data_IF_402628727751
#
_entry.id   IF_402628727751
#
_cell.length_a   1.000
_cell.length_b   1.000
_cell.length_c   1.000
_cell.angle_alpha   90.00
_cell.angle_beta   90.00
_cell.angle_gamma   90.00
#
_symmetry.space_group_name_H-M   'P 1'
#
loop_
_entity.id
_entity.type
_entity.pdbx_description
1 polymer ?
#
# COMPACT_ATOMS: atom_id res chain seq x y z
N UNK A 1 9.90 -18.31 -92.25
CA UNK A 1 8.75 -18.50 -91.49
C UNK A 1 8.54 -18.72 -89.69
N UNK A 2 9.51 -18.54 -89.17
CA UNK A 2 10.58 -18.74 -88.21
C UNK A 2 10.08 -17.85 -86.99
N UNK A 3 10.58 -16.56 -88.01
CA UNK A 3 10.78 -15.04 -87.40
C UNK A 3 9.06 -14.46 -87.30
N UNK A 4 8.70 -14.75 -88.59
CA UNK A 4 7.60 -13.60 -88.56
C UNK A 4 5.83 -14.54 -87.27
N UNK A 5 6.50 -15.83 -87.35
CA UNK A 5 5.39 -16.37 -85.95
C UNK A 5 5.59 -15.57 -85.03
N UNK A 6 7.11 -15.40 -84.78
CA UNK A 6 7.94 -14.88 -83.44
C UNK A 6 7.40 -13.35 -83.37
N UNK A 7 7.62 -12.75 -83.91
CA UNK A 7 7.15 -11.32 -84.00
C UNK A 7 5.22 -11.35 -84.25
N UNK A 8 4.52 -12.18 -84.87
CA UNK A 8 2.52 -12.07 -84.24
C UNK A 8 2.96 -12.87 -82.74
N UNK A 9 3.66 -13.66 -82.37
CA UNK A 9 3.47 -14.49 -80.95
C UNK A 9 4.02 -13.03 -80.20
N UNK A 10 4.86 -12.22 -80.56
CA UNK A 10 5.42 -10.93 -79.41
C UNK A 10 4.03 -9.73 -79.66
N UNK A 11 3.78 -9.54 -80.40
CA UNK A 11 2.45 -8.47 -80.99
C UNK A 11 1.47 -8.94 -80.45
N UNK A 12 0.97 -10.30 -80.56
CA UNK A 12 -0.44 -10.97 -79.45
C UNK A 12 -0.03 -10.72 -78.65
N UNK A 13 1.02 -11.08 -77.69
CA UNK A 13 1.35 -11.01 -76.19
C UNK A 13 1.03 -9.97 -75.53
N UNK A 14 2.06 -8.61 -76.69
CA UNK A 14 1.97 -7.47 -76.46
C UNK A 14 0.16 -6.61 -76.24
N UNK A 15 -0.38 -7.12 -77.07
CA UNK A 15 -2.05 -7.43 -76.88
C UNK A 15 -3.10 -7.08 -75.96
N UNK A 16 -1.92 -8.66 -75.54
CA UNK A 16 -3.03 -9.35 -74.56
C UNK A 16 -1.95 -8.76 -72.78
N UNK A 17 -1.18 -7.64 -73.17
CA UNK A 17 -0.55 -6.95 -72.07
C UNK A 17 -1.38 -5.43 -71.83
N UNK A 18 -1.84 -5.27 -72.82
CA UNK A 18 -2.91 -3.78 -72.82
C UNK A 18 -4.20 -3.73 -72.67
N UNK A 19 -4.88 -4.80 -72.64
CA UNK A 19 -6.22 -4.83 -72.26
C UNK A 19 -6.32 -5.06 -70.34
N UNK A 20 -6.43 -4.17 -70.33
CA UNK A 20 -6.28 -3.88 -68.63
C UNK A 20 -7.30 -2.90 -68.45
N UNK A 21 -8.58 -3.53 -67.47
CA UNK A 21 -9.67 -2.50 -67.71
C UNK A 21 -9.33 -1.74 -66.63
N UNK A 22 -9.62 -0.58 -66.59
CA UNK A 22 -9.60 0.61 -65.53
C UNK A 22 -11.01 0.45 -64.75
N UNK A 23 -10.87 0.47 -63.62
CA UNK A 23 -12.12 0.94 -62.29
C UNK A 23 -12.95 1.96 -62.04
N UNK A 24 -13.87 2.73 -62.16
CA UNK A 24 -14.53 3.88 -61.26
C UNK A 24 -15.10 4.11 -60.98
N UNK A 25 -15.54 4.74 -60.48
CA UNK A 25 -16.65 4.86 -59.14
C UNK A 25 -17.96 5.54 -59.91
N UNK A 26 -19.20 4.98 -59.76
CA UNK A 26 -20.21 5.58 -60.59
C UNK A 26 -21.06 6.50 -59.18
N UNK A 27 -20.66 6.17 -57.80
CA UNK A 27 -21.62 6.94 -56.82
C UNK A 27 -20.47 6.77 -55.51
N UNK A 28 -20.20 7.36 -54.90
CA UNK A 28 -19.24 7.44 -53.68
C UNK A 28 -19.98 8.39 -52.45
N UNK A 29 -21.07 7.54 -51.64
CA UNK A 29 -21.40 8.15 -50.35
C UNK A 29 -20.67 8.04 -48.86
N UNK A 30 -20.28 8.95 -48.21
CA UNK A 30 -19.85 8.82 -47.09
C UNK A 30 -20.97 9.44 -45.50
N UNK A 31 -21.47 8.59 -44.89
CA UNK A 31 -22.41 9.04 -43.67
C UNK A 31 -21.55 8.86 -42.56
N UNK A 32 -21.98 10.04 -41.57
CA UNK A 32 -21.56 9.80 -40.02
C UNK A 32 -22.87 10.29 -39.65
N UNK A 33 -23.03 9.39 -38.47
CA UNK A 33 -24.47 9.55 -38.04
C UNK A 33 -23.97 9.55 -36.55
N UNK A 34 -24.24 10.68 -35.64
CA UNK A 34 -23.71 10.82 -34.76
C UNK A 34 -24.24 12.07 -34.01
N UNK A 35 -23.11 12.86 -33.05
CA UNK A 35 -23.08 14.23 -32.96
C UNK A 35 -22.98 14.92 -34.25
N UNK A 36 -22.02 14.82 -34.88
CA UNK A 36 -22.24 15.57 -36.22
C UNK A 36 -22.27 14.91 -36.84
N UNK A 37 -23.94 15.03 -37.51
CA UNK A 37 -24.67 14.23 -38.65
C UNK A 37 -24.08 14.71 -40.17
N UNK A 38 -23.10 14.22 -40.67
CA UNK A 38 -22.68 14.46 -42.05
C UNK A 38 -23.36 13.62 -43.15
N UNK A 39 -23.79 13.94 -44.25
CA UNK A 39 -24.34 13.13 -45.07
C UNK A 39 -23.95 13.70 -46.40
N UNK A 40 -22.45 13.20 -47.00
CA UNK A 40 -22.02 13.89 -48.21
C UNK A 40 -22.23 12.92 -49.29
N UNK A 41 -22.12 13.08 -51.04
CA UNK A 41 -22.02 12.25 -51.77
C UNK A 41 -20.49 13.09 -52.27
N UNK A 42 -19.83 11.99 -52.99
CA UNK A 42 -18.31 13.15 -53.37
C UNK A 42 -18.86 11.99 -54.98
N UNK A 43 -17.77 12.98 -56.20
CA UNK A 43 -17.79 12.46 -57.34
C UNK A 43 -16.33 12.24 -57.36
N UNK A 44 -15.88 11.05 -57.63
CA UNK A 44 -14.98 10.57 -58.26
C UNK A 44 -13.97 11.35 -59.18
N UNK A 45 -12.53 12.36 -58.76
CA UNK A 45 -11.63 12.32 -57.50
C UNK A 45 -12.08 13.70 -57.08
N UNK A 46 -13.10 14.09 -56.24
CA UNK A 46 -13.52 15.23 -55.23
C UNK A 46 -12.79 14.68 -53.34
N UNK A 47 -11.78 15.32 -53.08
CA UNK A 47 -11.66 15.24 -51.66
C UNK A 47 -12.54 15.62 -50.43
N UNK A 48 -13.12 15.01 -50.15
CA UNK A 48 -13.70 15.63 -48.69
C UNK A 48 -13.24 16.40 -47.56
N UNK A 49 -13.88 17.33 -46.86
CA UNK A 49 -13.70 18.21 -46.37
C UNK A 49 -12.77 17.58 -44.77
N UNK A 50 -12.04 17.60 -43.81
CA UNK A 50 -12.21 17.21 -42.74
C UNK A 50 -13.35 17.12 -41.87
N UNK A 51 -13.64 15.56 -41.61
CA UNK A 51 -14.58 15.08 -40.67
C UNK A 51 -14.18 14.96 -39.19
N UNK A 52 -14.91 14.78 -37.94
CA UNK A 52 -14.91 15.01 -36.87
C UNK A 52 -15.89 13.31 -36.56
N UNK A 53 -15.08 12.77 -36.00
CA UNK A 53 -15.94 11.27 -35.42
C UNK A 53 -15.36 10.83 -33.83
N UNK A 54 -16.38 10.58 -33.02
CA UNK A 54 -16.84 10.77 -32.02
C UNK A 54 -16.93 8.71 -31.34
N UNK A 55 -17.06 8.79 -30.11
CA UNK A 55 -17.03 7.24 -30.14
C UNK A 55 -18.75 6.63 -29.68
N UNK A 56 -19.35 7.22 -29.88
CA UNK A 56 -20.89 7.52 -30.48
C UNK A 56 -21.36 7.45 -32.04
N UNK A 57 -20.25 7.59 -32.93
CA UNK A 57 -20.72 7.94 -33.88
C UNK A 57 -20.58 6.41 -34.62
N UNK A 58 -21.31 6.45 -35.90
CA UNK A 58 -21.40 5.51 -36.89
C UNK A 58 -20.75 6.13 -38.16
N UNK A 59 -19.70 5.39 -38.74
CA UNK A 59 -19.59 5.59 -40.06
C UNK A 59 -20.31 4.78 -41.04
N UNK A 60 -21.06 5.26 -41.91
CA UNK A 60 -21.14 4.09 -43.12
C UNK A 60 -20.47 4.92 -44.20
N UNK A 61 -19.86 3.89 -44.98
CA UNK A 61 -19.29 3.83 -46.32
C UNK A 61 -19.83 3.83 -47.49
N UNK A 62 -20.86 3.49 -48.32
CA UNK A 62 -21.44 3.16 -49.34
C UNK A 62 -20.76 3.54 -50.53
N UNK A 63 -20.24 2.74 -51.21
CA UNK A 63 -19.89 3.00 -52.94
C UNK A 63 -20.11 1.88 -53.82
N UNK A 64 -20.37 2.13 -55.21
CA UNK A 64 -20.55 1.45 -56.42
C UNK A 64 -19.60 1.50 -57.82
N UNK A 65 -18.94 0.21 -57.47
CA UNK A 65 -18.20 0.70 -58.95
C UNK A 65 -18.67 -0.08 -60.27
N UNK A 66 -17.93 0.54 -61.06
CA UNK A 66 -18.34 0.59 -62.26
C UNK A 66 -17.26 0.70 -63.14
N UNK A 67 -17.27 -0.23 -64.51
CA UNK A 67 -15.75 -0.08 -65.55
C UNK A 67 -15.49 1.30 -66.27
N UNK A 68 -14.39 2.12 -66.32
CA UNK A 68 -14.26 3.00 -66.81
C UNK A 68 -15.23 3.24 -68.56
N UNK A 69 -14.64 2.34 -69.01
CA UNK A 69 -15.17 1.97 -70.55
C UNK A 69 -16.07 1.67 -70.79
N UNK A 70 -17.01 1.30 -69.79
CA UNK A 70 -18.12 1.12 -69.81
C UNK A 70 -19.22 1.04 -68.89
N UNK A 71 -19.68 2.50 -68.68
CA UNK A 71 -20.26 3.18 -67.43
C UNK A 71 -21.93 1.89 -67.32
N UNK A 72 -21.98 1.10 -68.02
CA UNK A 72 -23.38 0.25 -67.37
C UNK A 72 -23.12 -0.84 -67.12
N UNK A 73 -21.86 -1.51 -66.96
CA UNK A 73 -21.67 -2.79 -66.56
C UNK A 73 -20.78 -2.16 -64.67
N UNK A 74 -21.60 -2.96 -63.98
CA UNK A 74 -20.83 -2.68 -62.35
C UNK A 74 -20.42 -3.76 -62.14
N UNK A 75 -19.52 -4.05 -61.49
CA UNK A 75 -18.05 -4.47 -61.23
C UNK A 75 -18.72 -4.91 -59.67
N UNK A 76 -18.48 -6.50 -59.90
CA UNK A 76 -19.90 -7.34 -58.94
C UNK A 76 -18.35 -8.06 -57.98
N UNK A 77 -18.17 -8.77 -56.81
CA UNK A 77 -17.38 -9.55 -56.09
C UNK A 77 -16.09 -8.96 -56.38
N UNK A 78 -15.34 -8.21 -56.07
CA UNK A 78 -13.82 -8.17 -56.16
C UNK A 78 -13.19 -8.38 -54.70
N UNK A 79 -12.29 -9.48 -55.31
CA UNK A 79 -11.31 -9.89 -53.73
C UNK A 79 -10.84 -9.46 -53.02
N UNK A 80 -10.06 -8.00 -53.33
CA UNK A 80 -9.28 -7.16 -52.50
C UNK A 80 -10.43 -5.73 -52.61
N UNK A 81 -11.30 -5.61 -51.47
CA UNK A 81 -12.23 -3.99 -50.78
C UNK A 81 -11.82 -3.85 -49.61
N UNK A 82 -10.70 -2.94 -49.57
CA UNK A 82 -10.29 -2.90 -48.31
C UNK A 82 -10.47 -0.60 -48.11
N UNK A 83 -10.65 -1.17 -46.72
CA UNK A 83 -10.69 0.52 -46.29
C UNK A 83 -9.33 0.88 -45.30
N UNK A 84 -8.96 1.68 -45.35
CA UNK A 84 -7.71 1.80 -44.70
C UNK A 84 -7.87 3.60 -43.69
N UNK A 85 -7.52 3.40 -42.73
CA UNK A 85 -7.14 4.58 -41.58
C UNK A 85 -5.79 4.70 -41.36
N UNK A 86 -5.32 5.37 -41.85
CA UNK A 86 -3.72 5.76 -42.18
C UNK A 86 -3.05 6.75 -41.10
N UNK A 87 -2.29 6.70 -40.64
CA UNK A 87 -1.52 7.98 -39.33
C UNK A 87 -0.44 7.53 -39.73
N UNK A 88 0.62 8.55 -39.35
CA UNK A 88 2.23 8.47 -39.49
C UNK A 88 2.51 7.50 -38.26
N UNK A 89 1.66 6.85 -37.41
CA UNK A 89 1.61 5.82 -36.29
C UNK A 89 1.18 4.68 -36.52
N UNK A 90 0.34 4.60 -37.25
CA UNK A 90 -0.90 3.31 -37.39
C UNK A 90 -1.50 3.40 -38.41
N UNK A 91 -1.26 2.11 -38.96
CA UNK A 91 -2.47 2.33 -40.42
C UNK A 91 -3.78 0.79 -40.21
N UNK A 92 -4.94 1.19 -39.74
CA UNK A 92 -5.74 0.31 -39.74
C UNK A 92 -6.79 -0.19 -40.98
N UNK A 93 -6.75 -1.51 -41.03
CA UNK A 93 -7.60 -1.69 -42.49
C UNK A 93 -8.79 -2.27 -41.97
N UNK A 94 -9.68 -2.28 -42.65
CA UNK A 94 -11.24 -2.78 -42.61
C UNK A 94 -11.80 -3.70 -43.95
N UNK A 95 -12.56 -4.09 -44.22
CA UNK A 95 -13.08 -5.05 -45.36
C UNK A 95 -14.27 -4.43 -45.48
N UNK A 96 -14.71 -4.17 -46.83
CA UNK A 96 -16.40 -3.53 -47.08
C UNK A 96 -16.89 -5.18 -47.35
N UNK A 97 -18.19 -4.95 -47.53
CA UNK A 97 -18.95 -5.78 -47.63
C UNK A 97 -19.96 -5.64 -48.89
N UNK A 98 -19.61 -6.55 -49.84
CA UNK A 98 -20.20 -6.44 -51.08
C UNK A 98 -21.54 -7.11 -51.08
N UNK A 99 -22.51 -6.20 -51.68
CA UNK A 99 -23.82 -6.59 -52.16
C UNK A 99 -24.04 -6.88 -53.12
N UNK A 100 -25.16 -7.08 -53.85
CA UNK A 100 -25.74 -7.59 -55.34
C UNK A 100 -25.76 -6.51 -55.89
N UNK A 101 -25.48 -6.57 -57.16
CA UNK A 101 -25.49 -5.04 -58.24
C UNK A 101 -24.58 -4.42 -57.93
N UNK A 102 -23.02 -4.69 -57.30
CA UNK A 102 -21.50 -3.74 -57.35
C UNK A 102 -21.48 -2.84 -56.28
N UNK A 103 -22.36 -2.56 -55.35
CA UNK A 103 -22.57 -1.97 -54.39
C UNK A 103 -21.62 -2.56 -53.11
N UNK A 104 -20.83 -1.52 -52.73
CA UNK A 104 -20.05 -1.77 -51.70
C UNK A 104 -20.64 -1.12 -50.30
N UNK A 105 -20.52 -1.64 -49.15
CA UNK A 105 -21.03 -1.21 -48.11
C UNK A 105 -20.12 -1.45 -46.95
N UNK A 106 -19.31 -0.67 -45.58
CA UNK A 106 -19.00 -0.57 -44.59
C UNK A 106 -19.61 -0.02 -43.40
N UNK A 107 -19.89 -0.48 -42.79
CA UNK A 107 -20.23 0.18 -41.39
C UNK A 107 -19.23 -0.24 -40.32
N UNK A 108 -18.94 1.23 -39.83
CA UNK A 108 -18.00 1.25 -38.23
C UNK A 108 -18.90 1.70 -37.09
N UNK A 109 -18.80 1.22 -36.46
CA UNK A 109 -19.66 1.49 -35.42
C UNK A 109 -18.47 1.60 -33.62
N UNK A 110 -17.68 0.71 -33.89
CA UNK A 110 -16.73 0.87 -32.53
C UNK A 110 -15.23 0.62 -33.20
N UNK A 111 -14.57 1.74 -33.76
CA UNK A 111 -13.26 1.99 -34.50
C UNK A 111 -12.44 1.91 -32.91
N UNK A 112 -11.73 0.81 -33.19
CA UNK A 112 -10.47 0.72 -31.88
C UNK A 112 -9.53 1.36 -32.76
N UNK A 113 -9.15 2.57 -32.97
CA UNK A 113 -7.92 3.82 -32.95
C UNK A 113 -7.62 4.54 -31.82
N UNK A 114 -6.49 5.03 -31.92
CA UNK A 114 -6.45 6.11 -31.13
C UNK A 114 -6.94 7.02 -31.28
N UNK A 115 -6.31 8.06 -30.55
CA UNK A 115 -6.91 9.67 -31.11
C UNK A 115 -5.82 10.60 -31.93
N UNK A 116 -6.34 10.88 -32.98
CA UNK A 116 -5.57 11.64 -34.00
C UNK A 116 -5.94 11.75 -35.44
N UNK A 117 -5.38 12.51 -36.19
CA UNK A 117 -5.76 12.55 -37.38
C UNK A 117 -5.28 11.29 -38.29
N UNK A 118 -6.42 10.95 -39.39
CA UNK A 118 -6.54 9.79 -40.02
C UNK A 118 -7.13 10.22 -41.16
N UNK A 119 -5.75 10.15 -42.52
CA UNK A 119 -6.53 9.85 -44.01
C UNK A 119 -7.07 8.70 -44.52
N UNK A 120 -7.68 9.07 -44.70
CA UNK A 120 -9.35 7.88 -45.51
C UNK A 120 -8.70 7.44 -46.59
N UNK A 121 -8.67 6.01 -47.20
CA UNK A 121 -7.99 5.61 -48.25
C UNK A 121 -8.87 4.49 -48.73
N UNK A 122 -9.56 4.35 -49.57
CA UNK A 122 -9.96 3.08 -50.47
C UNK A 122 -9.21 2.40 -51.87
N UNK A 123 -8.93 1.21 -51.31
CA UNK A 123 -8.36 0.18 -52.14
C UNK A 123 -9.07 -0.86 -52.30
N UNK A 124 -8.98 -0.85 -54.32
CA UNK A 124 -9.57 -2.09 -54.61
C UNK A 124 -8.68 -2.73 -55.67
N UNK A 125 -9.38 -3.99 -55.53
CA UNK A 125 -8.16 -5.03 -56.19
C UNK A 125 -8.44 -6.41 -56.97
N UNK A 126 -8.49 -6.91 -58.17
CA UNK A 126 -9.20 -7.82 -58.54
C UNK A 126 -7.84 -8.68 -59.61
N UNK A 127 -7.50 -9.86 -58.69
CA UNK A 127 -5.97 -10.51 -59.66
C UNK A 127 -6.62 -11.10 -60.55
N UNK A 128 -7.83 -11.82 -59.98
CA UNK A 128 -8.65 -12.46 -61.43
C UNK A 128 -9.24 -11.65 -62.05
N UNK A 129 -9.81 -10.74 -61.97
CA UNK A 129 -10.73 -10.35 -63.12
C UNK A 129 -9.79 -9.07 -64.27
N UNK A 130 -8.34 -9.26 -63.63
CA UNK A 130 -7.36 -7.89 -64.64
C UNK A 130 -7.95 -6.62 -64.92
N UNK A 131 -8.42 -5.85 -63.40
CA UNK A 131 -8.67 -4.45 -63.13
C UNK A 131 -7.66 -4.22 -62.97
N UNK A 132 -7.26 -2.81 -63.33
CA UNK A 132 -6.06 -2.21 -62.45
C UNK A 132 -6.36 -1.52 -60.75
N UNK A 133 -5.68 -1.94 -60.34
CA UNK A 133 -5.33 -1.51 -58.73
C UNK A 133 -6.07 -0.25 -58.64
N UNK A 134 -7.48 0.52 -57.72
CA UNK A 134 -7.83 1.30 -57.78
C UNK A 134 -7.71 2.34 -56.37
N UNK A 135 -6.98 3.08 -56.22
CA UNK A 135 -6.90 3.61 -55.02
C UNK A 135 -7.08 4.84 -54.93
N UNK A 136 -7.63 5.21 -53.61
CA UNK A 136 -8.43 6.68 -53.76
C UNK A 136 -8.25 7.06 -52.52
N UNK A 137 -7.77 8.16 -52.15
CA UNK A 137 -7.81 8.77 -51.02
C UNK A 137 -8.53 9.61 -50.93
N UNK A 138 -9.66 10.00 -50.13
CA UNK A 138 -10.78 10.86 -50.24
C UNK A 138 -11.10 11.74 -48.89
N UNK A 139 -10.53 12.04 -47.69
CA UNK A 139 -10.59 12.91 -47.00
C UNK A 139 -10.05 12.71 -45.66
N UNK A 140 -9.85 12.96 -44.83
CA UNK A 140 -9.30 13.24 -43.46
C UNK A 140 -10.33 12.83 -42.24
N UNK A 141 -10.46 12.46 -41.48
CA UNK A 141 -10.71 11.99 -40.66
C UNK A 141 -9.99 12.55 -39.37
N UNK A 142 -10.72 13.42 -37.95
CA UNK A 142 -10.27 13.62 -36.72
C UNK A 142 -10.93 12.64 -35.84
N UNK A 143 -10.47 11.77 -35.26
CA UNK A 143 -10.99 10.90 -34.35
C UNK A 143 -10.90 11.10 -33.16
N UNK A 144 -11.69 11.75 -32.32
CA UNK A 144 -11.62 12.02 -30.78
C UNK A 144 -13.02 11.49 -29.78
N UNK A 145 -11.90 10.98 -29.35
CA UNK A 145 -11.98 9.31 -28.31
C UNK A 145 -12.92 10.21 -26.80
N UNK A 146 -13.40 10.33 -26.20
CA UNK A 146 -13.96 10.83 -25.20
C UNK A 146 -13.73 9.56 -24.16
N UNK A 147 -12.35 9.73 -23.51
CA UNK A 147 -11.96 8.46 -22.83
C UNK A 147 -12.73 8.79 -21.36
N UNK A 148 -14.23 8.04 -21.09
CA UNK A 148 -13.97 8.17 -20.02
C UNK A 148 -12.65 7.85 -19.01
N UNK A 149 -12.60 8.52 -18.01
CA UNK A 149 -11.67 8.15 -17.13
C UNK A 149 -11.74 7.51 -16.05
N UNK A 150 -11.68 6.16 -16.68
CA UNK A 150 -12.27 4.66 -16.17
C UNK A 150 -11.04 4.58 -14.85
N UNK A 151 -11.25 5.08 -14.16
CA UNK A 151 -10.51 4.87 -12.76
C UNK A 151 -10.58 3.68 -12.38
N UNK A 152 -9.20 2.77 -12.55
CA UNK A 152 -8.60 1.71 -12.59
C UNK A 152 -9.48 1.30 -11.19
N UNK A 153 -10.50 0.48 -11.30
CA UNK A 153 -10.88 -0.20 -9.64
C UNK A 153 -9.42 -0.38 -9.25
N UNK A 154 -9.48 -0.16 -7.80
CA UNK A 154 -8.49 -0.20 -7.13
C UNK A 154 -8.08 -1.74 -6.76
N UNK A 155 -9.65 -2.45 -6.56
CA UNK A 155 -10.04 -4.11 -6.44
C UNK A 155 -9.95 -4.51 -7.58
N UNK A 156 -9.88 -4.26 -9.07
CA UNK A 156 -9.46 -5.16 -9.73
C UNK A 156 -8.26 -5.86 -10.18
N UNK A 157 -7.81 -7.26 -9.83
CA UNK A 157 -6.46 -7.17 -10.03
C UNK A 157 -6.60 -7.47 -11.72
N UNK A 158 -4.62 -6.76 -12.23
CA UNK A 158 -5.03 -6.70 -13.56
C UNK A 158 -4.73 -8.08 -14.43
N UNK A 159 -6.03 -8.34 -14.28
CA UNK A 159 -6.34 -9.18 -15.45
C UNK A 159 -5.45 -9.33 -16.59
N UNK A 160 -4.23 -10.20 -16.69
CA UNK A 160 -3.22 -10.52 -17.54
C UNK A 160 -3.64 -10.45 -19.07
N UNK A 161 -5.00 -10.26 -19.48
CA UNK A 161 -5.36 -9.81 -20.71
C UNK A 161 -5.21 -8.60 -21.24
N UNK A 162 -5.41 -7.34 -20.59
CA UNK A 162 -5.56 -5.97 -21.15
C UNK A 162 -4.47 -5.46 -21.25
N UNK A 163 -3.56 -6.11 -21.75
CA UNK A 163 -1.86 -6.26 -21.96
C UNK A 163 -1.49 -6.02 -24.13
N UNK A 164 -2.84 -5.64 -24.81
CA UNK A 164 -2.53 -5.88 -26.14
C UNK A 164 -1.78 -4.59 -26.90
N UNK A 165 -1.09 -3.66 -25.94
CA UNK A 165 0.48 -3.03 -26.30
C UNK A 165 1.50 -3.56 -26.42
N UNK A 166 2.37 -2.79 -27.46
CA UNK A 166 3.62 -3.51 -27.68
C UNK A 166 4.76 -3.96 -26.45
N UNK A 167 4.38 -5.24 -25.79
CA UNK A 167 4.74 -5.93 -25.03
C UNK A 167 6.02 -5.94 -24.33
N UNK A 168 6.74 -4.78 -24.99
CA UNK A 168 8.53 -4.53 -24.95
C UNK A 168 8.53 -3.32 -23.98
N UNK A 169 7.79 -2.69 -23.73
CA UNK A 169 8.34 -1.22 -23.20
C UNK A 169 8.71 -1.89 -21.03
N UNK A 170 9.03 -1.40 -20.92
CA UNK A 170 10.13 -0.81 -19.13
C UNK A 170 8.55 -0.76 -18.49
N UNK A 171 8.20 -1.62 -17.38
CA UNK A 171 7.06 -1.02 -16.38
C UNK A 171 7.80 0.24 -15.62
N UNK A 172 7.42 1.09 -15.85
CA UNK A 172 7.16 2.67 -14.41
C UNK A 172 7.60 1.74 -12.97
N UNK A 173 9.03 2.33 -13.18
CA UNK A 173 9.64 1.81 -11.30
C UNK A 173 8.13 2.62 -10.23
N UNK A 174 8.24 1.52 -9.35
CA UNK A 174 6.91 1.78 -8.17
C UNK A 174 7.69 1.92 -7.01
N UNK A 175 8.24 3.38 -6.25
CA UNK A 175 8.92 3.26 -5.24
C UNK A 175 8.28 2.93 -3.99
N UNK A 176 8.14 2.41 -3.17
CA UNK A 176 7.98 2.20 -2.24
C UNK A 176 7.55 3.48 -1.34
N UNK A 177 6.65 4.35 -0.80
CA UNK A 177 6.46 5.55 -0.14
C UNK A 177 6.76 4.88 1.56
N UNK A 178 7.68 4.74 2.32
CA UNK A 178 7.60 4.68 3.60
C UNK A 178 6.94 5.92 4.18
N UNK A 179 6.28 5.23 5.62
CA UNK A 179 5.89 6.30 6.90
C UNK A 179 6.92 6.93 7.08
N UNK A 180 6.85 8.22 7.56
CA UNK A 180 7.57 9.30 8.35
C UNK A 180 7.90 8.96 9.57
N UNK A 181 8.61 9.01 9.62
CA UNK A 181 8.84 8.36 11.21
C UNK A 181 8.20 9.60 12.70
N UNK A 182 7.58 9.19 13.53
CA UNK A 182 6.50 10.31 14.32
C UNK A 182 8.06 11.34 14.75
N UNK A 183 7.49 12.18 15.41
CA UNK A 183 8.07 13.53 15.50
C UNK A 183 8.55 12.88 17.07
N UNK A 184 9.78 13.24 17.84
CA UNK A 184 10.37 13.12 19.05
C UNK A 184 9.53 14.21 19.69
N UNK A 185 9.41 13.89 21.06
CA UNK A 185 8.94 15.77 21.89
C UNK A 185 9.83 16.40 22.13
N UNK A 186 9.94 17.38 22.64
CA UNK A 186 11.02 18.70 22.57
C UNK A 186 12.55 17.99 23.79
N UNK A 187 13.37 17.65 23.66
CA UNK A 187 14.32 16.83 24.94
C UNK A 187 14.83 18.34 25.94
N UNK A 188 14.31 19.13 26.17
CA UNK A 188 14.11 20.35 27.06
C UNK A 188 13.39 19.93 28.38
N UNK A 189 12.25 20.00 27.08
CA UNK A 189 10.71 19.61 28.65
C UNK A 189 11.08 18.16 28.97
N UNK A 190 11.22 17.19 28.09
CA UNK A 190 11.85 15.67 28.67
C UNK A 190 12.80 15.32 29.95
N UNK A 191 13.87 16.63 29.70
CA UNK A 191 15.06 16.67 30.41
C UNK A 191 14.43 17.43 32.10
N UNK A 192 14.00 18.08 32.12
CA UNK A 192 12.83 19.14 32.94
C UNK A 192 11.79 18.19 33.80
N UNK A 193 11.25 16.77 33.07
CA UNK A 193 10.24 15.97 33.35
C UNK A 193 11.27 14.97 34.07
N UNK A 194 12.13 14.56 33.89
CA UNK A 194 13.03 13.76 34.47
C UNK A 194 13.82 13.78 35.47
N UNK A 195 14.42 15.80 35.79
CA UNK A 195 14.87 16.22 36.65
C UNK A 195 13.46 16.00 38.04
N UNK A 196 12.41 16.52 37.49
CA UNK A 196 11.33 16.69 38.67
C UNK A 196 11.32 15.31 38.86
N UNK A 197 10.53 14.26 38.60
CA UNK A 197 10.85 12.79 38.91
C UNK A 197 11.64 12.61 40.30
N UNK A 198 12.77 12.90 40.48
CA UNK A 198 13.43 13.21 41.73
C UNK A 198 13.22 13.37 43.01
N UNK A 199 12.56 14.94 42.87
CA UNK A 199 11.90 15.50 43.61
C UNK A 199 11.13 14.66 44.99
N UNK A 200 10.43 13.83 44.60
CA UNK A 200 9.66 12.95 45.92
C UNK A 200 10.56 12.22 46.89
N UNK A 201 11.71 11.56 46.19
CA UNK A 201 12.90 11.01 46.46
C UNK A 201 13.47 11.95 47.34
N UNK A 202 13.92 13.11 47.00
CA UNK A 202 14.73 14.11 48.11
C UNK A 202 14.03 14.39 49.12
N UNK A 203 12.79 14.62 49.03
CA UNK A 203 11.33 15.10 50.09
C UNK A 203 11.64 13.85 50.82
N UNK A 204 11.48 12.12 50.48
CA UNK A 204 11.28 11.75 51.60
C UNK A 204 12.42 11.05 52.53
N UNK A 205 13.69 11.71 51.57
CA UNK A 205 15.14 11.24 52.54
C UNK A 205 15.45 12.69 53.69
N UNK A 206 14.79 13.64 53.21
CA UNK A 206 14.39 14.65 54.55
C UNK A 206 13.29 14.22 55.44
N UNK A 207 12.45 14.00 55.12
CA UNK A 207 11.16 13.90 55.88
C UNK A 207 12.05 12.52 57.21
N UNK A 208 12.85 11.61 56.61
CA UNK A 208 13.37 10.72 57.25
C UNK A 208 14.16 11.41 57.95
N UNK A 209 15.35 12.10 57.81
CA UNK A 209 16.24 12.66 58.45
C UNK A 209 15.24 13.75 59.73
N UNK A 210 14.36 14.36 59.22
CA UNK A 210 13.80 15.03 60.47
C UNK A 210 12.44 14.31 61.65
N UNK A 211 12.49 12.49 61.11
CA UNK A 211 11.63 11.64 61.86
C UNK A 211 13.35 11.30 62.98
N UNK A 212 13.98 11.01 62.51
CA UNK A 212 15.38 10.47 63.25
C UNK A 212 14.93 8.92 63.22
N UNK A 213 14.92 8.64 61.97
CA UNK A 213 15.36 7.24 61.83
C UNK A 213 16.48 6.68 62.39
N UNK A 214 15.89 5.42 63.22
CA UNK A 214 17.10 5.05 64.35
C UNK A 214 17.36 3.79 63.65
N UNK A 215 18.73 3.72 63.02
CA UNK A 215 19.23 2.39 62.80
C UNK A 215 19.95 1.57 63.58
N UNK A 216 19.87 2.00 65.47
CA UNK A 216 20.91 1.34 65.70
C UNK A 216 20.00 -0.40 66.45
N UNK A 217 18.99 -0.45 65.71
CA UNK A 217 18.43 -2.07 66.03
C UNK A 217 19.38 -2.94 65.16
N UNK A 218 20.25 -2.44 64.37
CA UNK A 218 20.87 -3.53 62.96
C UNK A 218 22.18 -3.91 64.09
N UNK A 219 23.09 -3.00 64.63
CA UNK A 219 23.99 -3.31 65.19
C UNK A 219 24.08 -3.44 66.80
N UNK A 220 22.93 -4.30 67.14
CA UNK A 220 22.68 -4.86 68.54
C UNK A 220 23.44 -5.84 68.87
N UNK A 221 23.94 -6.90 67.62
CA UNK A 221 24.46 -7.91 68.08
C UNK A 221 25.87 -8.36 67.17
N UNK A 222 26.96 -8.82 67.34
CA UNK A 222 27.82 -9.18 66.27
C UNK A 222 26.93 -10.07 64.71
N UNK A 223 26.51 -11.17 65.43
CA UNK A 223 25.66 -11.58 64.62
C UNK A 223 24.15 -11.55 63.63
N UNK A 224 23.79 -10.52 64.18
CA UNK A 224 22.69 -9.63 63.91
C UNK A 224 23.01 -8.68 62.85
N UNK A 225 24.15 -8.07 62.53
CA UNK A 225 25.06 -7.28 61.83
C UNK A 225 25.47 -8.15 60.73
N UNK A 226 25.89 -9.39 61.06
CA UNK A 226 26.52 -10.49 60.04
C UNK A 226 25.24 -10.67 58.95
N UNK A 227 24.57 -11.62 59.58
CA UNK A 227 23.43 -11.72 58.86
C UNK A 227 22.30 -10.78 58.33
N UNK A 228 22.19 -9.70 58.85
CA UNK A 228 21.64 -8.65 58.04
C UNK A 228 22.32 -7.55 57.37
N UNK A 229 23.51 -7.48 56.69
CA UNK A 229 24.18 -7.14 55.84
C UNK A 229 24.32 -8.46 54.93
N UNK A 230 24.27 -9.18 54.83
CA UNK A 230 24.19 -10.68 53.86
C UNK A 230 22.76 -10.44 53.40
N UNK A 231 21.41 -10.23 54.34
CA UNK A 231 20.43 -10.38 53.88
C UNK A 231 20.40 -9.01 53.01
N UNK A 232 20.66 -7.48 53.13
CA UNK A 232 20.67 -6.43 52.36
C UNK A 232 21.84 -6.53 51.20
N UNK A 233 23.01 -7.51 51.22
CA UNK A 233 23.20 -7.61 49.84
C UNK A 233 22.46 -8.62 48.86
N UNK A 234 21.74 -10.05 49.69
CA UNK A 234 21.09 -10.58 48.97
C UNK A 234 19.67 -10.04 48.23
N UNK A 235 19.06 -8.89 48.99
CA UNK A 235 17.90 -7.77 48.22
C UNK A 235 18.74 -7.30 47.12
N UNK A 236 20.12 -6.51 47.27
CA UNK A 236 20.46 -5.45 46.44
C UNK A 236 21.33 -6.53 45.11
N UNK A 237 21.21 -7.37 45.51
CA UNK A 237 21.75 -8.55 43.97
C UNK A 237 20.47 -8.66 43.43
N UNK A 238 19.36 -9.06 43.61
CA UNK A 238 18.03 -9.38 43.59
C UNK A 238 17.54 -8.44 42.46
N UNK A 239 17.72 -6.68 43.10
CA UNK A 239 17.58 -5.69 42.47
C UNK A 239 18.48 -5.29 40.85
N UNK A 240 19.98 -6.13 41.31
CA UNK A 240 20.89 -5.72 40.73
C UNK A 240 20.11 -6.93 39.48
N UNK A 241 19.98 -8.19 39.68
CA UNK A 241 19.65 -9.30 38.42
C UNK A 241 18.58 -8.64 37.52
N UNK A 242 17.29 -7.90 38.26
CA UNK A 242 16.65 -7.35 37.86
C UNK A 242 16.72 -5.92 36.52
N UNK A 243 17.68 -5.21 37.21
CA UNK A 243 18.16 -4.44 36.32
C UNK A 243 19.00 -4.57 35.26
N UNK A 244 19.49 -5.74 35.54
CA UNK A 244 20.47 -6.58 34.36
C UNK A 244 19.22 -6.96 33.37
N UNK A 245 18.52 -7.55 33.55
CA UNK A 245 17.27 -7.88 33.17
C UNK A 245 16.42 -6.99 31.95
N UNK A 246 16.67 -5.66 32.55
CA UNK A 246 16.14 -4.18 31.54
C UNK A 246 17.27 -3.79 30.92
N UNK A 247 18.65 -4.16 30.91
CA UNK A 247 19.74 -3.89 30.18
C UNK A 247 20.00 -4.77 29.39
N UNK A 248 20.18 -6.12 29.35
CA UNK A 248 20.71 -7.07 28.68
C UNK A 248 20.18 -8.86 28.55
N UNK A 249 19.55 -9.15 30.45
CA UNK A 249 19.79 -10.47 30.13
C UNK A 249 18.58 -10.72 29.80
N UNK A 250 18.76 -12.17 28.93
CA UNK A 250 17.42 -12.55 28.61
C UNK A 250 16.67 -13.51 29.72
N UNK A 251 15.09 -14.28 29.22
CA UNK A 251 14.32 -13.79 30.42
C UNK A 251 14.56 -15.11 31.00
N UNK A 252 15.05 -16.40 30.58
CA UNK A 252 15.50 -17.76 31.11
C UNK A 252 16.78 -17.80 32.24
N UNK A 253 17.40 -16.69 31.66
CA UNK A 253 19.14 -16.28 32.41
C UNK A 253 18.61 -15.39 33.70
N UNK A 254 17.61 -14.66 33.22
CA UNK A 254 17.09 -14.13 34.64
C UNK A 254 16.47 -14.72 35.80
N UNK A 255 15.50 -15.29 35.03
CA UNK A 255 14.65 -16.64 35.79
C UNK A 255 15.82 -17.42 36.65
N UNK A 256 16.95 -17.88 35.82
CA UNK A 256 17.68 -18.97 36.70
C UNK A 256 18.56 -18.00 37.61
N UNK A 257 19.03 -17.30 37.34
CA UNK A 257 19.90 -16.37 38.44
C UNK A 257 18.54 -15.72 39.50
N UNK A 258 17.83 -15.70 39.06
CA UNK A 258 16.58 -15.09 40.18
C UNK A 258 16.43 -15.95 41.29
N UNK A 259 16.23 -17.23 40.61
CA UNK A 259 15.75 -18.80 41.29
C UNK A 259 17.11 -19.04 42.39
N UNK A 260 18.09 -19.10 42.11
CA UNK A 260 19.20 -18.90 43.27
C UNK A 260 19.26 -18.25 43.74
N UNK A 261 19.14 -16.71 43.63
CA UNK A 261 19.20 -15.77 44.43
C UNK A 261 17.96 -15.53 45.47
N UNK A 262 17.01 -16.32 44.79
CA UNK A 262 15.57 -16.42 45.71
C UNK A 262 15.90 -17.44 47.19
N UNK A 263 16.78 -18.55 46.78
CA UNK A 263 17.23 -19.47 47.89
C UNK A 263 17.58 -18.93 48.82
N UNK A 264 19.28 -17.90 48.57
CA UNK A 264 19.88 -17.97 49.61
C UNK A 264 19.63 -16.30 50.33
N UNK A 265 18.28 -15.65 49.41
CA UNK A 265 17.65 -14.68 50.24
C UNK A 265 17.01 -14.87 51.20
N UNK A 266 15.81 -16.04 50.84
CA UNK A 266 14.99 -16.82 52.18
C UNK A 266 15.85 -17.20 52.90
N UNK A 267 16.66 -17.78 53.20
CA UNK A 267 17.43 -18.13 54.11
C UNK A 267 18.27 -17.41 54.81
N UNK A 268 18.92 -16.34 54.26
CA UNK A 268 19.37 -14.96 54.92
C UNK A 268 18.23 -14.19 55.40
N UNK A 269 17.02 -14.02 55.16
CA UNK A 269 15.71 -13.45 55.60
C UNK A 269 15.51 -14.35 56.55
N UNK A 270 15.34 -15.80 56.01
CA UNK A 270 14.41 -15.99 57.70
C UNK A 270 15.45 -15.76 59.01
N UNK A 271 16.58 -16.08 59.07
CA UNK A 271 17.77 -15.90 59.79
C UNK A 271 17.89 -14.27 60.53
N UNK A 272 17.32 -13.26 60.13
CA UNK A 272 17.29 -12.37 60.55
C UNK A 272 16.22 -11.83 60.98
N UNK A 273 14.99 -12.65 60.41
CA UNK A 273 13.66 -12.24 61.16
C UNK A 273 13.60 -13.30 62.29
N UNK A 274 14.45 -14.31 62.44
CA UNK A 274 14.04 -15.40 63.54
C UNK A 274 15.06 -14.61 64.65
N UNK A 275 16.01 -14.11 64.51
CA UNK A 275 17.17 -13.34 65.92
C UNK A 275 16.06 -11.73 66.21
N UNK A 276 15.28 -11.16 64.89
CA UNK A 276 14.39 -10.06 64.98
C UNK A 276 13.67 -10.39 66.56
N UNK A 277 12.51 -11.55 66.26
CA UNK A 277 11.74 -12.25 66.74
C UNK A 277 12.56 -12.93 68.21
N UNK A 278 13.18 -13.65 68.31
CA UNK A 278 13.83 -13.64 69.42
C UNK A 278 14.44 -12.37 70.32
N UNK A 279 14.55 -11.62 69.98
CA UNK A 279 15.10 -10.23 70.98
C UNK A 279 13.87 -9.67 71.15
N UNK A 280 12.41 -9.67 70.26
CA UNK A 280 11.38 -9.02 70.99
C UNK A 280 11.00 -9.83 72.28
N UNK A 281 11.11 -11.40 71.62
CA UNK A 281 10.57 -12.15 73.05
C UNK A 281 11.13 -11.77 74.53
N UNK A 282 12.68 -11.91 74.43
CA UNK A 282 13.13 -11.50 75.40
C UNK A 282 13.09 -10.12 75.89
N UNK A 283 13.04 -9.05 75.49
CA UNK A 283 12.83 -7.83 75.81
C UNK A 283 10.91 -8.16 76.08
N UNK A 284 9.96 -8.80 76.00
CA UNK A 284 9.07 -9.10 76.29
C UNK A 284 9.37 -9.97 78.20
N UNK A 285 10.05 -11.16 77.83
CA UNK A 285 9.93 -11.40 79.10
C UNK A 285 10.82 -10.88 80.01
N UNK A 286 11.78 -9.80 79.58
CA UNK A 286 12.01 -8.71 80.79
C UNK A 286 11.21 -7.77 81.58
N UNK A 287 10.25 -7.42 80.02
CA UNK A 287 9.34 -6.30 80.83
C UNK A 287 8.46 -7.00 81.82
N UNK A 288 7.66 -8.27 81.60
CA UNK A 288 7.48 -9.18 82.24
C UNK A 288 7.98 -9.38 83.71
N UNK A 289 8.92 -10.09 83.64
CA UNK A 289 10.13 -10.14 85.12
C UNK A 289 9.55 -8.74 86.01
N UNK A 290 10.39 -7.78 84.93
CA UNK A 290 10.24 -6.58 85.94
C UNK A 290 9.16 -6.38 86.44
N UNK A 291 7.91 -6.31 85.92
CA UNK A 291 6.40 -6.11 86.52
C UNK A 291 6.34 -7.02 87.87
N UNK A 292 6.54 -8.44 87.48
CA UNK A 292 6.26 -8.95 88.64
C UNK A 292 7.23 -8.79 89.79
N UNK A 293 8.67 -8.36 89.47
CA UNK A 293 9.37 -7.80 91.29
C UNK A 293 8.90 -6.83 91.60
N UNK A 294 7.99 -5.87 90.58
CA UNK A 294 7.47 -4.64 91.09
C UNK A 294 6.58 -4.92 91.53
N UNK A 295 5.59 -5.89 91.63
CA UNK A 295 4.33 -5.87 92.64
C UNK A 295 4.80 -6.58 93.78
N UNK A 296 6.31 -7.66 93.89
CA UNK A 296 6.72 -8.15 95.16
C UNK A 296 7.39 -7.42 96.03
N UNK A 297 7.50 -6.39 95.51
CA UNK A 297 8.44 -5.18 96.22
C UNK A 297 7.38 -4.03 97.13
N UNK A 298 6.07 -3.73 96.05
CA UNK A 298 4.80 -2.96 96.33
C UNK A 298 3.96 -3.83 97.75
N UNK A 299 4.73 -5.01 97.97
CA UNK A 299 3.62 -5.67 99.32
C UNK A 299 5.04 -5.91 100.96
N UNK A 300 5.85 -5.70 100.43
CA UNK A 300 6.79 -5.77 101.02
C UNK A 300 7.93 -4.41 101.63
N UNK A 301 7.11 -3.43 102.55
CA UNK A 301 7.32 -2.39 103.83
C UNK A 301 6.73 -2.92 104.79
N UNK A 302 7.39 -2.67 105.94
CA UNK A 302 6.72 -2.69 107.57
C UNK A 302 6.09 -1.85 107.89
N UNK A 303 4.99 -2.02 108.19
CA UNK A 303 4.00 -0.75 108.72
C UNK A 303 4.61 -0.63 110.21
N UNK A 304 5.36 0.03 110.47
CA UNK A 304 6.17 0.41 111.92
C UNK A 304 4.97 1.33 112.59
N UNK A 305 3.94 0.97 113.48
CA UNK A 305 3.41 2.02 114.48
C UNK A 305 3.72 3.19 114.98
N UNK A 306 2.97 4.20 114.80
CA UNK A 306 3.11 5.33 115.31
C UNK A 306 1.22 6.07 115.64
N UNK A 307 1.10 5.85 117.00
CA UNK A 307 -0.32 6.36 117.66
C UNK A 307 0.11 7.74 117.59
N UNK A 308 -1.18 8.88 117.76
CA UNK A 308 -1.41 9.96 118.33
C UNK A 308 -2.47 10.38 117.72
N UNK A 309 -3.85 10.76 118.20
CA UNK A 309 -4.12 11.89 119.21
C UNK A 309 -4.26 13.12 118.68
N UNK A 310 -5.42 13.13 118.26
CA UNK A 310 -6.21 14.44 118.40
C UNK A 310 -7.52 15.09 117.67
N UNK A 311 -8.99 14.85 118.11
CA UNK A 311 -9.60 15.41 118.35
C UNK A 311 -10.56 16.54 117.26
N UNK A 312 -11.54 16.27 117.11
CA UNK A 312 -13.12 17.36 116.93
C UNK A 312 -12.76 18.72 116.09
N UNK A 313 -14.13 18.32 115.69
CA UNK A 313 -15.61 19.04 115.20
C UNK A 313 -16.34 18.48 113.64
N UNK A 314 -17.54 18.12 113.67
CA UNK A 314 -18.68 18.71 113.83
C UNK A 314 -18.65 20.05 112.27
N UNK A 315 -20.19 19.59 111.73
CA UNK A 315 -21.09 18.68 111.56
C UNK A 315 -21.54 17.82 110.35
#
# INVERSE_FOLDING_TARGET
MKQFIFIIYAALLLQCAFCKKAMDFESFKVKVHGENNVDKRLNYPEKLNKITYSNMDHLEISLKLIEKDNKEKSINQIEQAMFYLSNDKSQNSYIFESNDEGNYRLNLKDVKVDNGDYSMIVRFSSPKKDYIPLEYEFGDIEVKYSIPETKPDPNKAPTLMESEGPNFYPKPDQPHIFKPEPKAPNKLFAKFVFCLMFIPWIYLIYIWNKIGININGLFYNSKTLIFGVLFIISLCSMIGILVLFFIKFNLFQTLGCLGLASIYTSVFGHLVLRQKAEKRSKERKLKMKKASTASDASSSSPKKETEKENDTKSN
#
